data_IF_363923710473
#
_entry.id   IF_363923710473
#
_cell.length_a   1.000
_cell.length_b   1.000
_cell.length_c   1.000
_cell.angle_alpha   90.00
_cell.angle_beta   90.00
_cell.angle_gamma   90.00
#
_symmetry.space_group_name_H-M   'P 1'
#
loop_
_entity.id
_entity.type
_entity.pdbx_description
1 polymer ?
#
# COMPACT_ATOMS: atom_id res chain seq x y z
N UNK A 1 60.34 27.55 -21.85
CA UNK A 1 59.63 26.50 -21.90
C UNK A 1 58.50 26.40 -20.52
N UNK A 2 57.71 26.02 -20.65
CA UNK A 2 56.58 26.09 -19.62
C UNK A 2 55.71 24.27 -19.60
N UNK A 3 54.95 24.36 -18.72
CA UNK A 3 54.54 24.47 -17.68
C UNK A 3 55.31 23.58 -16.36
N UNK A 4 54.63 23.24 -15.42
CA UNK A 4 53.75 23.45 -14.48
C UNK A 4 54.18 23.46 -12.98
N UNK A 5 53.70 23.67 -12.20
CA UNK A 5 51.74 23.64 -11.29
C UNK A 5 52.19 22.17 -10.91
N UNK A 6 51.52 22.21 -9.47
CA UNK A 6 51.17 23.30 -8.55
C UNK A 6 50.80 22.81 -6.91
N UNK A 7 51.26 23.00 -6.17
CA UNK A 7 51.30 23.00 -4.77
C UNK A 7 50.69 24.61 -3.64
N UNK A 8 49.03 24.28 -3.44
CA UNK A 8 48.34 25.38 -2.50
C UNK A 8 48.38 25.19 -1.16
N UNK A 9 49.34 26.22 -0.43
CA UNK A 9 49.53 26.07 1.08
C UNK A 9 48.43 27.11 1.16
N UNK A 10 47.74 26.52 2.06
CA UNK A 10 46.81 27.67 2.72
C UNK A 10 46.87 28.12 4.39
N UNK A 11 47.03 29.39 4.63
CA UNK A 11 47.53 30.16 5.83
C UNK A 11 46.53 29.65 7.33
N UNK A 12 46.65 28.61 8.19
CA UNK A 12 46.66 28.88 9.09
C UNK A 12 46.47 30.60 9.93
N UNK A 13 45.25 31.16 10.07
CA UNK A 13 45.85 32.32 11.22
C UNK A 13 44.70 31.96 12.42
N UNK A 14 44.94 32.12 13.35
CA UNK A 14 44.47 31.79 14.88
C UNK A 14 42.91 32.53 15.28
N UNK A 15 42.47 31.40 15.76
CA UNK A 15 41.06 32.07 16.37
C UNK A 15 41.09 32.16 18.16
N UNK A 16 41.26 32.44 18.85
CA UNK A 16 40.94 33.02 20.23
C UNK A 16 39.89 31.62 21.01
N UNK A 17 40.17 30.71 21.59
CA UNK A 17 39.32 29.75 22.42
C UNK A 17 39.29 29.97 23.86
N UNK A 18 37.56 30.49 24.44
CA UNK A 18 37.15 30.67 25.45
C UNK A 18 36.12 30.36 25.29
N UNK A 19 34.60 29.49 25.52
CA UNK A 19 33.95 29.35 26.22
C UNK A 19 33.13 27.73 25.93
N UNK A 20 32.97 26.96 26.93
CA UNK A 20 32.47 25.62 26.68
C UNK A 20 31.22 25.49 27.06
N UNK A 21 30.14 25.02 25.99
CA UNK A 21 29.01 23.88 25.60
C UNK A 21 28.89 23.95 24.57
N UNK A 22 28.57 22.57 24.18
CA UNK A 22 28.36 22.38 22.39
C UNK A 22 27.27 22.62 21.91
N UNK A 23 26.76 23.82 20.83
CA UNK A 23 25.84 23.79 20.28
C UNK A 23 26.14 24.35 18.73
N UNK A 24 26.39 23.08 18.06
CA UNK A 24 26.60 22.99 16.81
C UNK A 24 25.59 23.53 15.31
N UNK A 25 25.02 24.40 15.43
CA UNK A 25 23.69 24.92 14.12
C UNK A 25 24.60 24.64 12.46
N UNK A 26 23.26 24.02 12.34
CA UNK A 26 23.38 24.12 10.25
C UNK A 26 22.42 25.40 9.93
N UNK A 27 22.24 26.18 10.39
CA UNK A 27 21.44 27.33 9.98
C UNK A 27 21.91 27.70 8.83
N UNK A 28 21.33 27.36 7.55
CA UNK A 28 21.46 27.80 6.07
C UNK A 28 20.59 29.26 6.11
N UNK A 29 21.20 30.28 5.54
CA UNK A 29 21.40 31.75 5.70
C UNK A 29 20.37 32.00 4.27
N UNK A 30 18.98 32.08 4.59
CA UNK A 30 17.87 33.03 3.52
C UNK A 30 18.29 34.51 2.95
N UNK A 31 19.18 34.98 2.27
CA UNK A 31 18.80 36.69 1.36
C UNK A 31 20.46 36.40 0.11
N UNK A 32 19.78 35.88 -0.91
CA UNK A 32 20.32 37.07 -1.75
C UNK A 32 19.52 36.92 -3.38
N UNK A 33 19.76 37.86 -4.30
CA UNK A 33 19.59 37.60 -5.70
C UNK A 33 18.45 37.83 -5.84
N UNK A 34 17.27 38.71 -6.01
CA UNK A 34 16.32 39.14 -6.80
C UNK A 34 16.60 39.71 -8.06
N UNK A 35 16.05 39.62 -8.98
CA UNK A 35 15.84 40.31 -10.33
C UNK A 35 16.68 40.09 -11.09
N UNK A 36 16.79 40.19 -12.40
CA UNK A 36 16.96 40.55 -14.02
C UNK A 36 15.81 40.57 -14.98
N UNK A 37 15.55 41.08 -15.45
CA UNK A 37 14.94 41.23 -17.14
C UNK A 37 13.95 39.54 -17.53
N UNK A 38 12.77 40.09 -18.09
CA UNK A 38 12.17 40.61 -19.28
C UNK A 38 12.46 40.60 -20.89
N UNK A 39 11.42 40.42 -21.16
CA UNK A 39 11.61 39.83 -22.78
C UNK A 39 12.46 38.71 -23.49
N UNK A 40 11.56 37.75 -23.84
CA UNK A 40 11.55 37.23 -25.36
C UNK A 40 10.47 36.43 -25.27
N UNK A 41 9.45 36.97 -26.42
CA UNK A 41 8.13 36.27 -26.74
C UNK A 41 8.56 35.56 -28.14
N UNK A 42 8.60 33.70 -27.71
CA UNK A 42 8.36 32.95 -28.87
C UNK A 42 7.28 32.12 -28.81
N UNK A 43 6.14 31.95 -29.68
CA UNK A 43 5.03 31.41 -30.01
C UNK A 43 4.77 30.09 -29.59
N UNK A 44 4.90 29.28 -28.34
CA UNK A 44 4.73 28.04 -28.34
C UNK A 44 3.01 28.06 -28.40
N UNK A 45 2.68 27.17 -29.32
CA UNK A 45 1.46 26.34 -29.76
C UNK A 45 1.09 25.46 -28.57
N UNK A 46 0.02 26.09 -27.85
CA UNK A 46 -0.66 25.54 -26.85
C UNK A 46 -1.55 24.47 -27.49
N UNK A 47 -1.18 23.51 -28.16
CA UNK A 47 -2.09 22.51 -28.46
C UNK A 47 -2.28 21.41 -27.05
N UNK A 48 -3.20 21.75 -26.29
CA UNK A 48 -4.07 21.38 -24.86
C UNK A 48 -4.14 20.11 -25.45
N UNK A 49 -3.35 18.81 -25.49
CA UNK A 49 -3.84 17.25 -25.84
C UNK A 49 -4.36 17.12 -24.63
N UNK A 50 -5.80 17.01 -24.70
CA UNK A 50 -6.42 16.15 -23.70
C UNK A 50 -6.11 14.89 -23.64
N UNK A 51 -4.97 14.89 -23.06
CA UNK A 51 -4.99 12.77 -23.02
C UNK A 51 -5.71 12.13 -21.88
N UNK A 52 -6.87 11.89 -22.39
CA UNK A 52 -7.55 10.71 -21.65
C UNK A 52 -7.12 9.79 -20.88
N UNK A 53 -6.77 9.94 -19.74
CA UNK A 53 -5.81 9.44 -18.44
C UNK A 53 -6.98 8.57 -18.52
N UNK A 54 -7.05 7.11 -19.28
CA UNK A 54 -7.73 5.81 -19.38
C UNK A 54 -7.36 5.37 -17.94
N UNK A 55 -7.84 5.70 -16.57
CA UNK A 55 -8.11 5.46 -15.52
C UNK A 55 -7.48 3.63 -15.36
N UNK A 56 -6.77 3.38 -15.29
CA UNK A 56 -6.00 1.73 -15.20
C UNK A 56 -6.88 1.77 -13.47
N UNK A 57 -8.28 1.10 -13.39
CA UNK A 57 -8.64 0.38 -12.30
C UNK A 57 -7.75 -0.19 -11.43
N UNK A 58 -7.32 -0.07 -10.13
CA UNK A 58 -6.35 -0.98 -9.49
C UNK A 58 -7.38 -2.17 -8.88
N UNK A 59 -7.04 -3.48 -9.64
CA UNK A 59 -7.43 -4.66 -8.81
C UNK A 59 -7.71 -4.05 -7.29
N UNK A 60 -8.56 -4.57 -6.24
CA UNK A 60 -8.17 -4.55 -5.11
C UNK A 60 -9.02 -5.81 -4.13
N UNK A 61 -7.97 -6.70 -3.94
CA UNK A 61 -8.76 -8.16 -3.39
C UNK A 61 -8.50 -7.87 -1.47
N UNK A 62 -9.82 -8.24 -0.69
CA UNK A 62 -9.52 -7.78 0.57
C UNK A 62 -9.93 -10.01 1.32
N UNK A 63 -9.05 -10.02 1.84
CA UNK A 63 -9.31 -11.22 2.64
C UNK A 63 -9.43 -10.94 4.11
N UNK A 64 -10.92 -11.79 4.73
CA UNK A 64 -11.41 -11.46 5.87
C UNK A 64 -11.07 -12.87 6.39
N UNK A 65 -10.32 -13.50 7.66
CA UNK A 65 -9.98 -14.30 8.65
C UNK A 65 -11.44 -14.45 9.36
N UNK A 66 -12.35 -14.46 9.26
CA UNK A 66 -13.78 -14.80 10.23
C UNK A 66 -13.87 -16.16 10.53
N UNK A 67 -13.29 -17.14 9.74
CA UNK A 67 -12.81 -18.48 10.14
C UNK A 67 -11.94 -19.45 10.41
N UNK A 68 -12.56 -20.37 11.71
CA UNK A 68 -10.97 -21.10 13.06
C UNK A 68 -10.56 -22.21 11.61
N UNK A 69 -9.61 -22.68 11.30
CA UNK A 69 -9.23 -23.75 10.62
C UNK A 69 -8.87 -24.84 11.68
N UNK A 70 -7.86 -24.64 12.71
CA UNK A 70 -7.92 -25.69 14.28
C UNK A 70 -7.56 -25.13 15.32
N UNK A 71 -7.97 -25.47 16.54
CA UNK A 71 -6.92 -25.25 17.53
C UNK A 71 -8.33 -24.26 18.29
N UNK A 72 -7.94 -23.52 18.88
CA UNK A 72 -9.11 -22.21 19.89
C UNK A 72 -9.51 -21.45 18.44
N UNK A 73 -10.58 -20.87 18.57
CA UNK A 73 -10.99 -19.40 17.87
C UNK A 73 -10.29 -18.63 18.82
N UNK A 74 -10.14 -17.06 18.48
CA UNK A 74 -10.24 -15.72 18.96
C UNK A 74 -11.94 -15.59 19.72
N UNK A 75 -11.19 -14.47 20.77
CA UNK A 75 -13.12 -14.42 21.54
C UNK A 75 -13.95 -14.26 21.02
N UNK A 76 -14.88 -14.49 21.41
CA UNK A 76 -16.61 -14.13 20.84
C UNK A 76 -16.78 -12.38 21.52
N UNK A 77 -15.91 -12.20 22.07
CA UNK A 77 -15.73 -10.77 22.89
C UNK A 77 -15.33 -9.69 21.40
N UNK A 78 -14.55 -10.55 20.55
CA UNK A 78 -13.48 -9.12 19.48
C UNK A 78 -14.06 -9.46 18.67
N UNK A 79 -13.69 -8.55 17.50
CA UNK A 79 -14.12 -7.91 16.59
C UNK A 79 -13.66 -8.66 15.10
N UNK A 80 -14.87 -9.33 14.67
CA UNK A 80 -15.44 -10.19 13.38
C UNK A 80 -14.97 -9.25 11.86
N UNK A 81 -14.19 -9.62 11.00
CA UNK A 81 -12.94 -10.27 10.92
C UNK A 81 -11.71 -9.86 11.66
N UNK A 82 -11.55 -11.16 12.16
CA UNK A 82 -9.98 -11.11 13.48
C UNK A 82 -9.06 -10.82 12.74
N UNK A 83 -8.40 -10.91 11.65
CA UNK A 83 -8.42 -10.25 10.76
C UNK A 83 -8.20 -10.20 9.45
N UNK A 84 -7.73 -8.66 8.76
CA UNK A 84 -7.88 -8.71 7.32
C UNK A 84 -6.55 -8.25 6.74
N UNK A 85 -6.56 -8.75 5.13
CA UNK A 85 -5.67 -8.86 4.38
C UNK A 85 -6.10 -7.91 3.13
N UNK A 86 -5.88 -7.04 2.89
CA UNK A 86 -5.88 -6.35 1.65
C UNK A 86 -5.16 -6.31 0.70
N UNK A 87 -5.24 -5.85 -0.47
CA UNK A 87 -4.10 -6.06 -1.71
C UNK A 87 -4.57 -5.25 -2.66
N UNK A 88 -4.00 -4.40 -3.36
CA UNK A 88 -4.13 -3.58 -4.10
C UNK A 88 -2.87 -3.41 -5.08
N UNK A 89 -3.60 -3.27 -6.60
CA UNK A 89 -2.36 -2.82 -7.61
C UNK A 89 -1.84 -1.64 -7.13
N UNK A 90 -0.49 -1.39 -7.00
CA UNK A 90 0.33 -0.21 -6.63
C UNK A 90 1.14 0.56 -7.98
N UNK A 91 0.76 -0.11 -9.24
CA UNK A 91 1.25 0.51 -10.20
C UNK A 91 1.74 -1.03 -11.52
N UNK A 92 2.05 -0.76 -11.71
CA UNK A 92 2.95 -1.99 -13.57
C UNK A 92 3.48 -2.69 -12.45
N UNK A 93 3.72 -4.13 -12.27
CA UNK A 93 4.29 -5.35 -11.62
C UNK A 93 4.44 -4.96 -10.03
N UNK A 94 3.23 -4.20 -9.34
CA UNK A 94 3.51 -4.01 -8.39
C UNK A 94 1.80 -4.19 -7.63
N UNK A 95 2.23 -4.28 -6.12
CA UNK A 95 0.84 -4.52 -5.15
C UNK A 95 1.72 -4.28 -3.86
N UNK A 96 0.03 -3.55 -2.98
CA UNK A 96 0.64 -3.13 -2.34
C UNK A 96 -0.17 -3.70 -1.55
N UNK A 97 0.44 -4.78 -0.40
CA UNK A 97 -0.20 -5.61 0.74
C UNK A 97 -0.27 -4.85 2.03
N UNK A 98 -1.49 -5.12 2.67
CA UNK A 98 -1.85 -4.39 4.06
C UNK A 98 -2.38 -5.03 5.02
N UNK A 99 -1.78 -5.37 6.06
CA UNK A 99 -2.36 -6.71 6.81
C UNK A 99 -2.60 -5.88 8.10
N UNK A 100 -4.24 -6.21 8.28
CA UNK A 100 -4.69 -5.27 9.70
C UNK A 100 -4.80 -7.00 10.83
N UNK A 101 -4.89 -6.17 11.95
CA UNK A 101 -4.91 -7.19 13.14
C UNK A 101 -6.48 -6.42 13.81
N UNK A 102 -7.40 -7.19 14.21
CA UNK A 102 -8.18 -6.89 14.65
C UNK A 102 -8.61 -7.77 16.07
N UNK A 103 -8.01 -8.29 17.03
CA UNK A 103 -7.39 -9.29 18.06
C UNK A 103 -7.76 -8.02 18.87
N UNK A 104 -8.91 -7.31 18.59
CA UNK A 104 -9.13 -6.33 20.15
C UNK A 104 -10.84 -6.56 20.52
N UNK A 105 -11.12 -6.67 21.65
CA UNK A 105 -12.42 -6.88 22.55
C UNK A 105 -13.34 -5.68 22.13
N UNK A 106 -14.20 -6.37 21.47
CA UNK A 106 -15.14 -4.72 20.49
C UNK A 106 -15.92 -3.86 21.34
N UNK A 107 -16.45 -4.16 22.61
CA UNK A 107 -16.66 -3.15 23.68
C UNK A 107 -15.55 -2.20 23.86
N UNK A 108 -14.50 -2.45 23.92
CA UNK A 108 -13.30 -1.39 24.24
C UNK A 108 -12.47 -1.05 23.42
N UNK A 109 -12.02 -1.42 22.64
CA UNK A 109 -10.90 -1.32 21.20
C UNK A 109 -9.71 -1.71 21.53
N UNK A 110 -9.37 -2.43 23.00
CA UNK A 110 -8.09 -2.25 23.85
C UNK A 110 -7.87 -3.95 23.26
N UNK A 111 -6.62 -4.15 22.93
CA UNK A 111 -5.69 -5.49 22.21
C UNK A 111 -6.17 -6.55 23.23
N UNK A 112 -6.23 -7.70 22.93
CA UNK A 112 -6.98 -8.69 24.06
C UNK A 112 -5.50 -9.30 24.61
N UNK A 113 -4.55 -9.11 24.22
CA UNK A 113 -3.13 -9.77 24.38
C UNK A 113 -2.69 -10.79 23.24
N UNK A 114 -3.62 -11.31 22.72
CA UNK A 114 -3.25 -12.20 21.20
C UNK A 114 -2.59 -11.86 20.36
N UNK A 115 -1.76 -12.52 19.28
CA UNK A 115 -0.77 -12.39 18.26
C UNK A 115 -0.79 -12.92 17.36
N UNK A 116 -0.35 -12.37 15.94
CA UNK A 116 -0.46 -13.26 14.58
C UNK A 116 1.19 -13.85 15.12
N UNK A 117 1.78 -14.99 15.00
CA UNK A 117 2.83 -15.63 14.96
C UNK A 117 3.39 -15.95 13.28
N UNK A 118 2.35 -16.75 12.73
CA UNK A 118 2.68 -16.71 11.39
C UNK A 118 1.42 -16.46 10.37
N UNK A 119 1.50 -15.68 9.25
CA UNK A 119 0.51 -15.19 7.81
C UNK A 119 0.90 -15.52 6.66
N UNK A 120 0.12 -16.56 6.03
CA UNK A 120 0.46 -17.32 4.71
C UNK A 120 -0.26 -16.65 3.58
N UNK A 121 0.36 -16.53 2.56
CA UNK A 121 -0.12 -16.50 1.40
C UNK A 121 0.53 -17.21 -0.21
N UNK A 122 -0.01 -17.56 -1.03
CA UNK A 122 -0.03 -17.28 -2.38
C UNK A 122 0.42 -16.81 -3.30
N UNK A 123 0.86 -16.92 -4.05
CA UNK A 123 0.83 -15.75 -5.55
C UNK A 123 1.04 -16.73 -6.93
N UNK A 124 0.61 -16.59 -7.90
CA UNK A 124 0.95 -17.25 -9.43
C UNK A 124 1.59 -15.58 -9.90
N UNK A 125 2.86 -15.95 -9.83
CA UNK A 125 3.76 -15.36 -10.47
C UNK A 125 5.75 -16.66 -9.95
N UNK A 126 6.18 -16.17 -11.00
CA UNK A 126 7.86 -16.21 -10.50
C UNK A 126 8.06 -15.72 -9.58
N UNK A 127 8.33 -16.80 -8.29
CA UNK A 127 8.89 -16.46 -6.95
C UNK A 127 10.28 -15.41 -7.19
N UNK A 128 11.10 -16.36 -8.38
CA UNK A 128 12.52 -15.81 -8.85
C UNK A 128 12.58 -14.69 -9.20
N UNK A 129 11.82 -13.82 -9.49
CA UNK A 129 11.02 -12.51 -10.02
C UNK A 129 10.28 -12.05 -8.97
N UNK A 130 9.76 -12.41 -7.57
CA UNK A 130 9.21 -11.72 -6.17
C UNK A 130 10.15 -10.78 -5.32
N UNK A 131 10.06 -9.84 -5.09
CA UNK A 131 10.72 -8.64 -4.02
C UNK A 131 9.86 -7.86 -3.28
N UNK A 132 10.16 -8.03 -2.10
CA UNK A 132 9.12 -6.93 -1.14
C UNK A 132 10.05 -5.88 -0.39
N UNK A 133 9.35 -5.03 0.25
CA UNK A 133 9.67 -3.62 0.42
C UNK A 133 8.45 -3.40 1.85
N UNK A 134 9.00 -3.27 3.24
CA UNK A 134 8.58 -3.02 4.30
C UNK A 134 7.85 -1.42 4.11
N UNK A 135 6.83 -0.72 4.36
CA UNK A 135 6.41 0.80 4.13
C UNK A 135 6.00 1.16 5.14
N UNK A 136 5.28 0.83 6.49
CA UNK A 136 4.74 1.11 7.68
C UNK A 136 4.22 0.33 8.09
N UNK A 137 3.88 0.84 9.66
CA UNK A 137 3.08 0.29 10.97
C UNK A 137 4.52 -0.98 11.27
N UNK A 138 3.64 -2.51 11.87
CA UNK A 138 4.30 -3.22 12.44
C UNK A 138 5.63 -4.03 10.81
N UNK A 139 6.68 -4.32 11.59
CA UNK A 139 7.17 -4.99 10.51
C UNK A 139 8.19 -6.55 10.93
N UNK A 140 7.41 -7.46 9.99
CA UNK A 140 7.56 -8.92 10.29
C UNK A 140 9.12 -9.23 9.44
N UNK A 141 9.50 -10.23 9.84
CA UNK A 141 10.24 -10.88 8.81
C UNK A 141 9.51 -11.52 7.53
N UNK A 142 9.54 -11.32 6.67
CA UNK A 142 8.71 -12.38 5.02
C UNK A 142 9.73 -12.83 4.54
N UNK A 143 8.71 -14.39 4.43
CA UNK A 143 10.05 -15.49 3.99
C UNK A 143 9.14 -15.82 2.83
N UNK A 144 10.07 -15.54 1.51
CA UNK A 144 9.64 -16.03 0.05
C UNK A 144 10.52 -16.92 -0.37
N UNK A 145 9.81 -18.59 -0.48
CA UNK A 145 11.08 -19.41 -0.91
C UNK A 145 10.24 -20.10 -1.89
N UNK A 146 11.04 -21.20 -3.25
CA UNK A 146 10.86 -21.91 -3.85
C UNK A 146 10.16 -22.97 -3.68
N UNK A 147 10.44 -23.76 -1.91
CA UNK A 147 10.21 -24.53 -1.53
C UNK A 147 8.92 -23.81 -0.53
N UNK A 148 7.93 -24.39 -1.26
CA UNK A 148 6.46 -23.82 -0.39
C UNK A 148 6.47 -24.36 1.05
N UNK A 149 5.86 -23.26 2.23
CA UNK A 149 6.30 -23.41 3.47
C UNK A 149 4.56 -23.79 3.73
N UNK A 150 4.75 -24.33 4.86
CA UNK A 150 3.49 -24.56 5.68
C UNK A 150 3.30 -24.09 6.90
N UNK A 151 4.38 -22.67 7.09
CA UNK A 151 4.43 -21.47 8.21
C UNK A 151 4.61 -22.70 9.78
N UNK A 152 3.51 -22.77 10.51
CA UNK A 152 3.82 -23.13 11.61
C UNK A 152 3.11 -24.73 11.60
N UNK A 153 3.61 -25.74 12.62
CA UNK A 153 2.84 -26.70 12.69
C UNK A 153 1.58 -26.32 13.66
N UNK A 154 0.85 -25.43 13.62
CA UNK A 154 -0.64 -25.10 14.10
C UNK A 154 -1.16 -24.69 13.02
N UNK A 155 -1.17 -24.49 11.60
CA UNK A 155 -1.82 -23.90 10.34
C UNK A 155 -1.94 -25.32 9.52
N UNK A 156 -3.09 -25.65 9.40
CA UNK A 156 -3.33 -26.97 8.89
C UNK A 156 -4.37 -26.58 7.57
N UNK A 157 -3.40 -26.13 6.76
CA UNK A 157 -4.36 -25.20 5.38
C UNK A 157 -3.35 -25.56 4.56
N UNK A 158 -2.89 -26.34 3.86
CA UNK A 158 -1.86 -26.94 3.30
C UNK A 158 -0.27 -25.78 3.10
N UNK A 159 -0.28 -25.73 1.64
CA UNK A 159 1.23 -25.06 1.36
C UNK A 159 1.28 -23.90 0.92
N UNK A 160 2.34 -22.76 1.00
CA UNK A 160 2.05 -21.56 0.39
C UNK A 160 2.92 -21.22 0.16
N UNK A 161 3.20 -19.99 -0.69
CA UNK A 161 4.70 -19.31 -1.37
C UNK A 161 4.98 -18.40 -0.51
N UNK A 162 4.53 -17.77 0.56
CA UNK A 162 5.27 -16.79 1.46
C UNK A 162 4.67 -16.68 2.77
N UNK A 163 5.51 -16.94 3.71
CA UNK A 163 5.04 -16.31 5.20
C UNK A 163 5.65 -15.14 6.02
N UNK A 164 4.47 -14.95 6.69
CA UNK A 164 5.00 -13.22 7.51
C UNK A 164 5.53 -14.17 8.87
N UNK A 165 6.70 -14.01 9.33
CA UNK A 165 6.75 -14.53 10.72
C UNK A 165 6.84 -12.99 11.16
N UNK A 166 6.54 -13.09 12.35
CA UNK A 166 6.59 -12.48 13.60
C UNK A 166 7.33 -12.77 14.68
N UNK A 167 8.75 -11.77 15.37
CA UNK A 167 9.12 -12.48 15.88
C UNK A 167 8.99 -12.58 17.17
N UNK A 168 9.44 -14.18 17.59
CA UNK A 168 8.81 -14.58 19.03
C UNK A 168 9.32 -13.83 20.38
N UNK A 169 9.69 -12.68 20.25
CA UNK A 169 9.90 -12.24 21.56
C UNK A 169 8.86 -11.19 22.09
N UNK A 170 8.63 -11.44 23.19
CA UNK A 170 7.23 -10.40 23.62
C UNK A 170 7.27 -8.91 22.81
N UNK A 171 8.14 -8.02 23.09
CA UNK A 171 8.17 -7.00 22.95
C UNK A 171 7.81 -6.48 21.21
N UNK A 172 7.92 -7.25 20.35
CA UNK A 172 7.56 -6.96 19.30
C UNK A 172 7.00 -7.81 18.25
N UNK A 173 5.54 -8.33 18.80
CA UNK A 173 4.63 -9.19 18.44
C UNK A 173 3.03 -8.15 17.52
N UNK A 174 2.97 -8.87 16.69
CA UNK A 174 1.52 -7.78 16.00
C UNK A 174 0.08 -8.44 16.61
N UNK A 175 0.23 -7.75 17.59
CA UNK A 175 -1.06 -7.39 18.12
C UNK A 175 -2.43 -6.67 17.82
N UNK A 176 -3.37 -7.54 18.06
CA UNK A 176 -4.47 -6.48 17.72
C UNK A 176 -4.50 -4.82 17.78
N UNK A 177 -4.95 -4.48 16.81
CA UNK A 177 -5.15 -2.96 16.45
C UNK A 177 -3.82 -2.48 15.71
N UNK A 178 -3.36 -3.59 15.37
CA UNK A 178 -1.69 -2.92 14.41
C UNK A 178 -2.20 -3.45 13.25
N UNK A 179 -1.68 -2.47 12.19
CA UNK A 179 -1.34 -2.66 10.63
C UNK A 179 0.55 -2.82 10.22
N UNK A 180 0.17 -3.15 9.48
CA UNK A 180 1.62 -3.68 8.48
C UNK A 180 1.22 -3.17 7.24
N UNK A 181 1.86 -2.78 6.82
CA UNK A 181 2.25 -2.51 5.15
C UNK A 181 3.53 -2.67 4.22
N UNK A 182 3.03 -3.65 3.34
CA UNK A 182 4.64 -3.99 2.66
C UNK A 182 4.37 -3.54 0.92
N UNK A 183 5.12 -3.03 -0.04
CA UNK A 183 4.96 -3.06 -1.13
C UNK A 183 5.26 -4.18 -1.51
N UNK A 184 5.14 -5.27 -2.84
CA UNK A 184 5.69 -6.15 -3.58
C UNK A 184 6.04 -6.03 -5.03
N UNK A 185 6.96 -6.32 -5.52
CA UNK A 185 7.42 -6.12 -6.86
C UNK A 185 7.35 -7.35 -7.55
N UNK A 186 7.13 -7.73 -8.91
CA UNK A 186 7.35 -9.29 -9.28
C UNK A 186 6.92 -8.93 -10.97
N UNK A 187 7.36 -9.48 -12.04
CA UNK A 187 6.63 -9.71 -13.45
C UNK A 187 5.48 -10.20 -13.58
N UNK A 188 4.64 -9.07 -14.06
CA UNK A 188 3.64 -9.27 -14.35
C UNK A 188 2.56 -9.27 -12.66
N UNK A 189 2.95 -9.11 -11.99
CA UNK A 189 2.45 -9.23 -10.66
C UNK A 189 1.57 -8.00 -10.41
N UNK A 190 0.33 -8.54 -10.26
CA UNK A 190 -1.12 -7.67 -9.98
C UNK A 190 -1.46 -8.28 -8.91
N UNK A 191 -2.87 -7.22 -8.17
CA UNK A 191 -3.71 -8.48 -7.03
C UNK A 191 -3.96 -9.66 -7.26
N UNK A 192 -4.91 -10.22 -8.25
CA UNK A 192 -5.32 -11.02 -8.58
C UNK A 192 -4.49 -12.09 -8.53
N UNK A 193 -3.30 -12.44 -8.71
CA UNK A 193 -2.21 -13.47 -8.58
C UNK A 193 -1.85 -14.30 -7.18
N UNK A 194 -2.81 -13.31 -6.29
CA UNK A 194 -3.01 -14.01 -4.87
C UNK A 194 -4.15 -14.51 -4.44
N UNK A 195 -4.48 -14.57 -6.00
CA UNK A 195 -6.39 -15.67 -6.02
C UNK A 195 -5.96 -16.85 -6.22
N UNK A 196 -4.67 -17.66 -5.82
CA UNK A 196 -3.90 -18.88 -5.97
C UNK A 196 -4.00 -19.63 -4.87
N UNK A 197 -5.06 -20.97 -4.77
CA UNK A 197 -5.83 -21.75 -3.61
C UNK A 197 -4.43 -22.35 -2.96
N UNK A 198 -3.79 -22.64 -2.15
CA UNK A 198 -2.69 -23.96 -1.49
C UNK A 198 -2.97 -25.09 -1.76
N UNK A 199 -1.46 -24.93 -2.44
CA UNK A 199 -1.06 -26.52 -2.49
C UNK A 199 -1.24 -27.65 -1.49
N UNK A 200 -1.64 -28.84 -2.02
CA UNK A 200 -1.91 -29.97 -1.03
C UNK A 200 -0.42 -30.63 -0.45
N UNK A 201 -0.46 -30.16 1.24
CA UNK A 201 0.72 -31.12 2.03
C UNK A 201 0.14 -32.32 2.20
N UNK A 202 -0.30 -33.16 1.26
CA UNK A 202 -0.92 -34.45 1.90
C UNK A 202 -1.85 -34.47 2.05
N UNK A 203 -2.65 -33.56 3.34
CA UNK A 203 -4.02 -33.65 3.91
C UNK A 203 -4.90 -32.63 3.93
N UNK A 204 -4.19 -31.24 3.76
CA UNK A 204 -5.03 -30.15 3.71
C UNK A 204 -4.19 -29.28 2.50
N UNK A 205 -5.88 -28.51 1.78
CA UNK A 205 -5.42 -27.61 0.71
C UNK A 205 -6.15 -26.43 0.41
N UNK A 206 -6.32 -25.54 -0.62
CA UNK A 206 -8.00 -24.99 -1.06
C UNK A 206 -8.24 -23.76 -0.05
N UNK A 207 -6.94 -23.23 0.28
CA UNK A 207 -7.34 -21.52 1.02
C UNK A 207 -6.19 -20.68 0.47
N UNK A 208 -7.00 -19.48 0.28
CA UNK A 208 -5.98 -18.31 -0.14
C UNK A 208 -4.99 -17.64 0.87
N UNK A 209 -5.30 -17.50 1.49
CA UNK A 209 -4.93 -17.07 3.15
C UNK A 209 -4.95 -17.62 4.63
N UNK A 210 -3.95 -18.12 5.25
CA UNK A 210 -4.28 -18.33 6.92
C UNK A 210 -3.02 -17.82 7.20
N UNK A 211 -3.57 -17.57 9.08
CA UNK A 211 -2.36 -17.27 9.38
C UNK A 211 -2.85 -17.69 10.95
N UNK A 212 -1.67 -17.92 12.12
CA UNK A 212 -1.42 -18.53 13.13
C UNK A 212 -2.05 -17.71 14.06
N UNK A 213 -2.37 -17.73 15.20
CA UNK A 213 -3.07 -17.01 16.35
C UNK A 213 -2.46 -17.52 17.35
N UNK A 214 -2.02 -16.99 18.59
CA UNK A 214 -0.99 -17.52 19.64
C UNK A 214 -1.27 -16.05 20.78
N UNK A 215 -0.87 -17.01 22.02
CA UNK A 215 -1.65 -15.97 23.42
C UNK A 215 -2.72 -16.29 23.70
N UNK A 216 -3.95 -16.51 23.15
CA UNK A 216 -5.16 -16.56 23.42
C UNK A 216 -4.96 -17.37 25.18
N UNK A 217 -6.56 -16.82 25.55
CA UNK A 217 -7.12 -17.00 26.78
C UNK A 217 -6.95 -18.47 27.34
N UNK A 218 -6.16 -18.53 28.50
CA UNK A 218 -5.48 -20.23 28.78
C UNK A 218 -4.57 -20.25 28.47
N UNK A 219 -3.51 -20.15 27.58
CA UNK A 219 -2.62 -19.90 27.02
C UNK A 219 -2.50 -20.81 25.43
N UNK A 220 -4.03 -20.65 24.96
CA UNK A 220 -4.51 -20.97 23.42
C UNK A 220 -3.59 -20.83 22.35
N UNK A 221 -3.39 -21.66 21.52
CA UNK A 221 -3.22 -21.19 19.86
C UNK A 221 -4.16 -21.88 18.93
N UNK A 222 -4.53 -21.45 17.78
CA UNK A 222 -5.26 -21.99 16.50
C UNK A 222 -5.06 -20.75 15.73
N UNK A 223 -5.58 -21.64 13.91
CA UNK A 223 -5.41 -20.78 12.80
C UNK A 223 -6.88 -20.88 12.60
N UNK A 224 -6.94 -19.36 11.64
CA UNK A 224 -7.97 -18.66 10.96
C UNK A 224 -7.36 -18.99 9.70
N UNK A 225 -8.69 -18.62 8.85
CA UNK A 225 -8.17 -18.24 7.26
C UNK A 225 -9.42 -18.04 6.36
N UNK A 226 -9.20 -18.28 5.06
CA UNK A 226 -10.33 -17.86 4.03
C UNK A 226 -10.16 -19.35 2.83
N UNK A 227 -10.77 -20.24 3.07
CA UNK A 227 -11.16 -21.38 1.65
C UNK A 227 -11.37 -20.92 0.46
N UNK A 228 -10.99 -20.90 -0.50
CA UNK A 228 -11.76 -20.82 -1.63
C UNK A 228 -13.18 -21.06 -1.99
N UNK A 229 -13.46 -22.11 -1.29
CA UNK A 229 -14.83 -22.20 -1.33
C UNK A 229 -15.63 -21.29 -0.69
N UNK A 230 -15.09 -20.74 0.10
CA UNK A 230 -15.76 -19.82 1.05
C UNK A 230 -15.53 -17.98 0.55
N UNK A 231 -14.70 -17.71 -0.20
CA UNK A 231 -14.64 -16.52 -1.31
C UNK A 231 -15.55 -16.48 -1.74
N UNK A 232 -16.47 -14.99 -1.33
CA UNK A 232 -16.94 -14.38 -2.02
C UNK A 232 -16.13 -13.39 -3.22
N UNK A 233 -16.08 -13.78 -4.33
CA UNK A 233 -14.83 -12.59 -4.78
C UNK A 233 -16.04 -11.54 -4.80
N UNK A 234 -15.21 -9.97 -4.58
CA UNK A 234 -15.60 -8.45 -3.86
C UNK A 234 -16.15 -8.32 -6.06
N UNK A 235 -17.80 -8.49 -5.60
CA UNK A 235 -18.69 -7.83 -6.79
C UNK A 235 -18.33 -7.32 -7.24
N UNK A 236 -17.45 -7.07 -8.55
CA UNK A 236 -17.41 -5.64 -9.28
C UNK A 236 -18.08 -5.16 -9.26
N UNK A 237 -18.63 -3.95 -8.74
CA UNK A 237 -19.81 -3.06 -9.38
C UNK A 237 -19.55 -2.67 -10.89
N UNK A 238 -19.60 -3.29 -11.60
CA UNK A 238 -19.65 -2.98 -13.09
C UNK A 238 -21.04 -1.79 -12.89
N UNK A 239 -20.59 -0.73 -13.00
CA UNK A 239 -21.49 0.99 -12.65
C UNK A 239 -22.74 0.55 -12.84
N UNK A 240 -23.57 0.26 -12.13
CA UNK A 240 -24.55 -0.50 -12.40
C UNK A 240 -25.89 -0.03 -13.60
N UNK A 241 -25.16 0.21 -14.61
CA UNK A 241 -25.27 0.90 -15.69
C UNK A 241 -26.75 1.70 -16.21
N UNK A 242 -26.66 2.53 -15.70
CA UNK A 242 -28.83 3.39 -15.12
C UNK A 242 -28.50 3.25 -16.77
N UNK A 243 -29.29 2.30 -17.13
CA UNK A 243 -30.61 2.91 -17.90
C UNK A 243 -31.76 4.10 -17.06
N UNK A 244 -30.78 5.15 -17.43
CA UNK A 244 -32.11 6.61 -18.05
C UNK A 244 -32.64 5.73 -18.94
N UNK A 245 -33.99 4.81 -18.58
CA UNK A 245 -34.92 4.90 -19.26
C UNK A 245 -35.38 6.80 -18.44
N UNK A 246 -35.22 7.21 -19.48
CA UNK A 246 -35.06 9.14 -19.82
C UNK A 246 -36.05 9.53 -20.09
N UNK A 247 -37.33 9.68 -18.63
CA UNK A 247 -38.46 10.54 -19.05
C UNK A 247 -38.15 11.62 -19.21
N UNK A 248 -38.23 12.22 -20.31
CA UNK A 248 -37.93 13.97 -21.43
C UNK A 248 -38.03 14.53 -20.71
N UNK A 249 -37.32 15.17 -19.81
CA UNK A 249 -37.17 16.12 -19.00
C UNK A 249 -36.04 17.39 -19.69
N UNK A 250 -36.97 18.31 -19.99
CA UNK A 250 -36.08 19.14 -20.52
C UNK A 250 -35.03 19.90 -19.62
N UNK A 251 -33.79 19.88 -20.04
CA UNK A 251 -32.51 20.22 -19.13
C UNK A 251 -32.64 21.69 -19.58
N UNK A 252 -33.00 22.11 -17.63
CA UNK A 252 -33.08 23.66 -17.70
C UNK A 252 -31.27 24.18 -17.76
N UNK A 253 -31.44 25.15 -17.99
CA UNK A 253 -29.82 25.18 -18.11
C UNK A 253 -29.01 26.66 -16.93
N UNK A 254 -29.12 25.55 -16.19
CA UNK A 254 -27.89 26.08 -15.14
C UNK A 254 -27.03 27.06 -15.54
N UNK A 255 -27.11 28.59 -14.61
CA UNK A 255 -26.22 29.75 -15.11
C UNK A 255 -25.05 29.84 -15.38
N UNK A 256 -23.95 28.41 -14.74
CA UNK A 256 -22.20 28.63 -14.95
C UNK A 256 -22.14 28.05 -16.84
N UNK A 257 -23.38 27.61 -17.64
CA UNK A 257 -23.11 27.00 -18.76
C UNK A 257 -23.10 28.41 -19.57
N UNK A 258 -24.20 29.34 -18.84
CA UNK A 258 -24.42 30.78 -19.88
C UNK A 258 -23.06 31.01 -19.95
N UNK A 259 -22.37 31.47 -18.58
CA UNK A 259 -21.26 32.16 -18.79
C UNK A 259 -20.01 31.85 -19.53
N UNK A 260 -19.71 30.06 -19.25
CA UNK A 260 -19.02 30.15 -20.63
C UNK A 260 -19.21 30.37 -22.21
N UNK A 261 -20.74 30.14 -22.83
CA UNK A 261 -21.02 30.90 -23.70
C UNK A 261 -20.55 32.31 -23.62
N UNK A 262 -21.30 33.13 -23.09
CA UNK A 262 -20.31 34.59 -22.87
C UNK A 262 -19.38 35.00 -23.32
N UNK A 263 -18.60 33.80 -22.92
CA UNK A 263 -16.91 34.35 -23.08
C UNK A 263 -16.63 34.08 -24.41
N UNK A 264 -17.01 33.20 -25.17
CA UNK A 264 -16.61 32.59 -26.50
C UNK A 264 -17.03 33.72 -27.51
N UNK A 265 -18.41 34.21 -27.01
CA UNK A 265 -18.71 35.20 -28.15
C UNK A 265 -18.27 36.36 -28.35
N UNK A 266 -17.71 36.87 -26.55
CA UNK A 266 -16.74 38.35 -27.00
C UNK A 266 -15.45 37.78 -27.89
N UNK A 267 -15.09 36.60 -27.46
CA UNK A 267 -13.45 36.40 -28.45
C UNK A 267 -13.98 36.74 -29.86
N UNK A 268 -15.10 36.03 -30.26
CA UNK A 268 -15.26 36.62 -31.80
C UNK A 268 -15.23 38.01 -32.04
N UNK A 269 -15.82 38.80 -31.25
CA UNK A 269 -15.83 39.86 -32.21
C UNK A 269 -15.03 40.77 -31.98
N UNK A 270 -13.91 40.27 -30.60
CA UNK A 270 -12.64 41.13 -30.88
C UNK A 270 -11.68 40.94 -32.26
N UNK A 271 -11.94 39.59 -32.90
CA UNK A 271 -11.46 39.31 -33.71
C UNK A 271 -11.85 39.85 -34.86
N UNK A 272 -12.89 40.14 -35.29
CA UNK A 272 -13.69 41.03 -36.47
C UNK A 272 -13.13 42.85 -36.62
N UNK A 273 -12.60 43.21 -35.72
CA UNK A 273 -11.47 44.53 -35.65
C UNK A 273 -9.98 44.73 -35.79
N UNK A 274 -9.16 43.59 -37.05
CA UNK A 274 -8.21 43.62 -37.40
C UNK A 274 -8.42 43.11 -39.01
#
# INVERSE_FOLDING_TARGET
MSPCRSSNWCHRRRCPTTDPYFIAPWAACPRCLSHHLIHSMHKILFATLVAMSTGASASVITFNLSAPINGSAPGVTDVSPWLTATIADAGANKVQLTLANHLVHAGTGLATGEYVSNWLFNVNTSLADLSYQWVSGYAGWVVTDDVYTNGSNAIKAGLFDIDFIGPRANANRFIGGMTSVYTFSGKGLTADAFLTPSAADGKYSGYYTAADIAGMAGGGSGSVGLSASAYVAPQTLVPSRVQAEEPARQAVPEPASVLLLGVGLAGLLALRRR
#
